data_IF_638196158638
#
_entry.id   IF_638196158638
#
_cell.length_a   1.000
_cell.length_b   1.000
_cell.length_c   1.000
_cell.angle_alpha   90.00
_cell.angle_beta   90.00
_cell.angle_gamma   90.00
#
_symmetry.space_group_name_H-M   'P 1'
#
loop_
_entity.id
_entity.type
_entity.pdbx_description
1 polymer ?
#
# COMPACT_ATOMS: atom_id res chain seq x y z
N UNK A 1 5.42 13.01 -13.71
CA UNK A 1 6.61 13.37 -13.14
C UNK A 1 7.04 14.71 -12.64
N UNK A 2 7.97 14.96 -11.57
CA UNK A 2 8.28 15.88 -11.18
C UNK A 2 8.10 17.52 -11.89
N UNK A 3 7.99 18.41 -11.95
CA UNK A 3 7.47 19.83 -12.33
C UNK A 3 8.63 20.81 -11.92
N UNK A 4 9.63 21.03 -13.03
CA UNK A 4 10.67 22.69 -12.38
C UNK A 4 9.26 23.58 -12.40
N UNK A 5 9.86 24.07 -11.31
CA UNK A 5 9.52 25.44 -10.48
C UNK A 5 7.91 25.15 -9.78
N UNK A 6 7.51 24.37 -9.53
CA UNK A 6 6.56 23.92 -9.02
C UNK A 6 6.59 22.76 -7.30
N UNK A 7 5.87 23.56 -6.34
CA UNK A 7 6.04 21.98 -5.31
C UNK A 7 6.24 20.61 -5.65
N UNK A 8 7.02 19.76 -5.23
CA UNK A 8 6.63 18.19 -5.76
C UNK A 8 6.78 17.83 -4.09
N UNK A 9 4.90 16.67 -4.18
CA UNK A 9 5.11 16.12 -2.88
C UNK A 9 5.51 14.63 -2.86
N UNK A 10 6.23 14.02 -3.12
CA UNK A 10 6.17 12.46 -2.78
C UNK A 10 5.56 12.31 -1.43
N UNK A 11 4.50 11.05 -1.36
CA UNK A 11 3.68 10.88 -0.10
C UNK A 11 4.31 9.24 0.01
N UNK A 12 4.46 8.80 0.95
CA UNK A 12 4.37 7.33 1.07
C UNK A 12 3.97 6.54 2.17
N UNK A 13 2.97 5.65 2.53
CA UNK A 13 2.81 5.41 3.97
C UNK A 13 3.67 3.64 4.10
N UNK A 14 3.87 3.40 4.82
CA UNK A 14 4.45 2.39 5.65
C UNK A 14 3.53 1.08 4.82
N UNK A 15 4.28 -0.12 3.93
CA UNK A 15 3.61 -0.91 3.22
C UNK A 15 3.38 -2.24 4.48
N UNK A 16 2.05 -1.78 4.10
CA UNK A 16 1.15 -3.25 5.44
C UNK A 16 1.68 -4.58 4.84
N UNK A 17 1.89 -4.90 5.78
CA UNK A 17 2.32 -6.79 5.57
C UNK A 17 1.58 -8.02 5.32
N UNK A 18 1.45 -8.22 4.18
CA UNK A 18 0.07 -9.43 3.50
C UNK A 18 0.06 -10.24 4.37
N UNK A 19 0.20 -10.66 5.53
CA UNK A 19 -0.25 -12.18 5.95
C UNK A 19 -0.79 -11.43 7.08
N UNK A 20 -1.35 -10.61 7.06
CA UNK A 20 -2.66 -10.43 8.20
C UNK A 20 -3.83 -9.15 7.55
N UNK A 21 -4.62 -9.69 8.40
CA UNK A 21 -5.95 -8.87 8.30
C UNK A 21 -5.43 -7.18 8.64
N UNK A 22 -6.10 -6.09 7.44
CA UNK A 22 -5.83 -4.92 8.08
C UNK A 22 -6.60 -4.48 9.11
N UNK A 23 -6.84 -3.94 10.32
CA UNK A 23 -7.23 -3.29 11.17
C UNK A 23 -7.43 -2.11 11.77
N UNK A 24 -8.10 -1.01 12.23
CA UNK A 24 -8.25 0.19 12.46
C UNK A 24 -7.07 0.41 12.58
N UNK A 25 -6.63 -0.05 13.82
CA UNK A 25 -5.03 0.74 13.83
C UNK A 25 -4.39 0.82 12.83
N UNK A 26 -4.36 0.10 11.94
CA UNK A 26 -3.47 -0.08 10.55
C UNK A 26 -3.70 1.17 9.46
N UNK A 27 -5.03 1.18 9.93
CA UNK A 27 -6.01 2.11 8.58
C UNK A 27 -5.62 3.18 8.95
N UNK A 28 -5.65 3.83 10.32
CA UNK A 28 -5.55 5.23 10.86
C UNK A 28 -4.32 5.51 11.06
N UNK A 29 -2.97 4.81 11.46
CA UNK A 29 -1.93 5.03 11.89
C UNK A 29 -0.78 4.63 10.13
N UNK A 30 -1.05 4.59 9.00
CA UNK A 30 -0.27 4.76 7.98
C UNK A 30 -1.42 5.00 6.75
N UNK A 31 -2.32 4.73 6.16
CA UNK A 31 -2.81 5.01 5.00
C UNK A 31 -4.05 6.20 4.84
N UNK A 32 -4.58 6.31 6.16
CA UNK A 32 -5.97 7.15 6.19
C UNK A 32 -4.96 8.72 6.37
N UNK A 33 -4.06 8.45 7.06
CA UNK A 33 -3.36 9.71 8.02
C UNK A 33 -2.36 10.13 6.47
N UNK A 34 -2.13 9.79 5.77
CA UNK A 34 -1.55 10.06 4.37
C UNK A 34 -2.70 10.04 3.82
N UNK A 35 -3.39 9.58 2.89
CA UNK A 35 -4.56 10.18 2.18
C UNK A 35 -4.98 11.52 2.53
N UNK A 36 -5.31 12.00 3.67
CA UNK A 36 -5.89 13.39 4.74
C UNK A 36 -4.84 14.35 3.97
N UNK A 37 -3.73 13.88 4.22
CA UNK A 37 -2.40 14.59 3.80
C UNK A 37 -2.20 15.08 1.86
N UNK A 38 -2.48 13.93 1.37
CA UNK A 38 -2.58 13.70 -0.23
C UNK A 38 -3.67 14.53 -0.42
N UNK A 39 -4.46 14.38 -0.16
CA UNK A 39 -5.79 15.17 -0.29
C UNK A 39 -5.61 16.62 -0.27
N UNK A 40 -5.04 17.13 0.95
CA UNK A 40 -4.85 18.72 0.98
C UNK A 40 -3.55 19.11 -0.03
N UNK A 41 -2.67 18.34 0.01
CA UNK A 41 -1.67 18.58 -0.76
C UNK A 41 -2.35 18.97 -2.51
N UNK A 42 -3.12 18.00 -2.79
CA UNK A 42 -3.55 17.91 -4.43
C UNK A 42 -4.90 19.68 -3.92
N UNK A 43 -5.39 19.51 -3.19
CA UNK A 43 -6.16 21.02 -3.52
C UNK A 43 -5.55 22.41 -2.86
N UNK A 44 -4.14 22.27 -2.72
CA UNK A 44 -3.25 23.31 -2.64
C UNK A 44 -2.31 23.44 -3.79
N UNK A 45 -2.82 22.27 -5.16
CA UNK A 45 -1.98 22.40 -6.21
C UNK A 45 -0.83 22.36 -6.39
N UNK A 46 -0.49 21.20 -5.67
CA UNK A 46 0.91 20.59 -5.13
C UNK A 46 0.84 19.50 -6.49
N UNK A 47 1.96 19.39 -6.96
CA UNK A 47 2.33 18.14 -7.85
C UNK A 47 2.38 16.84 -6.91
N UNK A 48 1.87 16.42 -6.82
CA UNK A 48 1.43 14.94 -5.51
C UNK A 48 1.69 13.52 -6.39
N UNK A 49 2.26 12.73 -5.42
CA UNK A 49 2.24 11.61 -5.85
C UNK A 49 2.15 10.52 -4.23
N UNK A 50 1.23 10.17 -4.59
CA UNK A 50 0.76 8.98 -2.82
C UNK A 50 0.69 7.50 -3.70
N UNK A 51 1.74 7.22 -2.99
CA UNK A 51 1.90 5.66 -3.67
C UNK A 51 2.06 4.89 -2.24
N UNK A 52 1.98 3.48 -2.46
CA UNK A 52 2.00 2.32 -1.05
C UNK A 52 1.82 1.34 -1.88
N UNK A 53 1.68 0.32 -0.86
CA UNK A 53 1.52 -1.40 -1.32
C UNK A 53 1.81 -2.32 -0.48
N UNK A 54 1.73 -3.51 -1.13
CA UNK A 54 2.45 -5.00 0.27
C UNK A 54 3.29 -5.03 0.34
N UNK A 55 3.75 -5.47 1.56
CA UNK A 55 5.29 -6.09 2.13
C UNK A 55 4.91 -7.35 1.74
N UNK A 56 5.41 -7.97 0.98
CA UNK A 56 5.25 -9.62 0.46
C UNK A 56 5.76 -10.66 1.09
N UNK A 57 7.71 -10.50 0.97
CA UNK A 57 8.77 -11.31 1.34
C UNK A 57 8.65 -11.63 3.20
N UNK A 58 9.69 -12.72 3.29
CA UNK A 58 10.15 -13.21 4.41
C UNK A 58 9.09 -14.22 5.33
N UNK A 59 9.86 -15.01 6.34
CA UNK A 59 9.34 -16.51 6.90
C UNK A 59 8.16 -15.97 7.34
N UNK A 60 7.24 -15.09 7.88
CA UNK A 60 5.98 -14.97 8.21
C UNK A 60 5.09 -15.03 7.54
N UNK A 61 5.24 -14.61 5.71
CA UNK A 61 4.74 -15.58 4.63
C UNK A 61 4.78 -16.44 4.14
N UNK A 62 6.01 -17.27 4.31
CA UNK A 62 6.28 -18.80 3.89
C UNK A 62 5.53 -19.76 5.09
N UNK A 63 5.23 -19.21 6.45
CA UNK A 63 4.96 -19.79 7.43
C UNK A 63 3.42 -19.95 7.37
N UNK A 64 2.48 -18.77 7.31
CA UNK A 64 1.44 -18.62 6.82
C UNK A 64 0.93 -19.52 5.80
N UNK A 65 1.57 -19.82 4.09
CA UNK A 65 1.71 -20.45 3.49
C UNK A 65 1.40 -21.85 3.63
N UNK A 66 2.55 -22.38 4.58
CA UNK A 66 2.25 -23.71 5.07
C UNK A 66 0.80 -24.01 5.91
N UNK A 67 0.76 -23.53 6.86
CA UNK A 67 -0.45 -23.08 7.70
C UNK A 67 -1.30 -23.20 6.67
N UNK A 68 -1.73 -22.81 5.76
CA UNK A 68 -2.74 -22.41 4.78
C UNK A 68 -2.79 -23.71 3.52
N UNK A 69 -1.78 -24.48 3.80
CA UNK A 69 -1.11 -25.44 2.65
C UNK A 69 -1.47 -25.30 1.03
N UNK A 70 -1.05 -23.67 0.95
CA UNK A 70 -0.99 -23.03 0.09
C UNK A 70 0.53 -22.63 -0.85
N UNK A 71 0.86 -21.89 -1.74
CA UNK A 71 2.19 -21.22 -1.99
C UNK A 71 2.03 -20.05 -1.18
N UNK A 72 3.18 -19.54 -1.43
CA UNK A 72 3.92 -18.27 -0.69
C UNK A 72 2.91 -17.26 -1.72
N UNK A 73 2.99 -17.32 -3.21
CA UNK A 73 2.23 -16.59 -4.06
C UNK A 73 1.00 -16.40 -3.73
N UNK A 74 0.44 -17.40 -3.59
CA UNK A 74 -1.15 -17.57 -3.63
C UNK A 74 -1.29 -16.80 -2.10
N UNK A 75 -0.86 -16.98 -1.07
CA UNK A 75 -1.08 -15.85 0.39
C UNK A 75 -1.23 -14.59 -0.17
N UNK A 76 0.05 -14.09 -1.29
CA UNK A 76 0.39 -12.48 -1.35
C UNK A 76 -1.15 -11.91 -2.35
N UNK A 77 -1.23 -12.88 -3.08
CA UNK A 77 -2.40 -12.55 -3.87
C UNK A 77 -3.31 -12.44 -3.45
N UNK A 78 -3.76 -13.29 -2.58
CA UNK A 78 -5.18 -13.19 -1.70
C UNK A 78 -5.25 -12.12 -0.50
N UNK A 79 -4.50 -11.54 -0.21
CA UNK A 79 -4.00 -10.80 0.83
C UNK A 79 -4.59 -9.32 0.30
N UNK A 80 -3.60 -9.05 -0.93
CA UNK A 80 -3.37 -8.05 -1.62
C UNK A 80 -4.25 -8.10 -2.22
N UNK A 81 -5.34 -8.80 -2.83
CA UNK A 81 -6.28 -8.06 -3.07
C UNK A 81 -7.74 -7.97 -1.70
N UNK A 82 -7.38 -8.46 -0.57
CA UNK A 82 -8.37 -7.91 0.18
C UNK A 82 -7.47 -6.57 1.02
N UNK A 83 -6.32 -6.51 1.03
CA UNK A 83 -6.14 -4.78 1.58
C UNK A 83 -6.76 -3.58 0.13
N UNK A 84 -6.12 -4.44 -0.93
CA UNK A 84 -6.88 -3.42 -2.05
C UNK A 84 -8.38 -2.65 -1.56
N UNK A 85 -9.55 -3.82 -1.62
CA UNK A 85 -10.57 -3.79 -1.38
C UNK A 85 -10.69 -2.97 0.40
N UNK A 86 -10.07 -3.11 0.97
CA UNK A 86 -10.52 -2.87 2.33
C UNK A 86 -10.01 -1.03 1.86
N UNK A 87 -8.90 -0.83 1.04
CA UNK A 87 -8.44 0.68 1.12
C UNK A 87 -9.78 1.01 0.03
N UNK A 88 -9.63 0.59 -1.01
CA UNK A 88 -10.79 1.59 -1.92
C UNK A 88 -12.10 1.47 -1.00
N UNK A 89 -12.75 0.65 0.08
CA UNK A 89 -13.98 0.90 0.28
C UNK A 89 -14.01 2.63 1.60
N UNK A 90 -12.38 2.16 2.02
CA UNK A 90 -12.34 3.56 3.04
C UNK A 90 -12.29 4.89 1.83
N UNK A 91 -11.90 4.81 0.77
CA UNK A 91 -11.73 5.48 -0.11
C UNK A 91 -10.37 6.15 0.30
N UNK A 92 -9.16 5.60 0.19
CA UNK A 92 -8.24 5.88 -0.06
C UNK A 92 -7.67 5.96 -0.78
N UNK A 93 -7.35 7.35 -1.37
CA UNK A 93 -6.89 7.96 -2.63
C UNK A 93 -5.46 7.44 -3.57
N UNK A 94 -5.19 6.33 -3.77
CA UNK A 94 -3.39 6.16 -4.16
C UNK A 94 -3.42 6.79 -5.42
N UNK A 95 -2.09 7.39 -5.74
CA UNK A 95 -2.01 7.69 -7.77
C UNK A 95 -1.53 6.08 -7.84
N UNK A 96 -0.97 5.18 -7.41
CA UNK A 96 -0.30 3.91 -7.08
C UNK A 96 -0.40 2.86 -5.79
N UNK A 97 -0.90 1.80 -6.04
CA UNK A 97 -0.94 0.74 -5.24
C UNK A 97 -0.39 -0.30 -5.51
N UNK A 98 0.94 -0.77 -5.01
CA UNK A 98 1.66 -1.81 -5.80
C UNK A 98 1.80 -2.98 -5.23
N UNK A 99 2.96 -3.80 -5.45
CA UNK A 99 3.34 -5.29 -4.61
C UNK A 99 4.87 -4.87 -4.54
N UNK A 100 5.49 -5.52 -3.96
CA UNK A 100 7.06 -5.97 -3.44
C UNK A 100 7.46 -7.34 -4.22
N UNK A 101 6.65 -8.11 -4.97
CA UNK A 101 6.77 -9.35 -5.65
C UNK A 101 6.69 -8.63 -6.62
N UNK A 102 7.88 -8.19 -7.77
CA UNK A 102 7.84 -8.00 -9.12
C UNK A 102 9.08 -8.13 -9.55
N UNK A 103 9.08 -7.76 -10.78
CA UNK A 103 10.21 -8.17 -11.97
C UNK A 103 11.34 -6.58 -11.59
N UNK A 104 10.44 -5.97 -11.44
CA UNK A 104 11.08 -4.31 -11.18
C UNK A 104 12.07 -4.73 -9.78
N UNK A 105 11.81 -5.19 -8.73
CA UNK A 105 12.39 -5.44 -7.37
C UNK A 105 13.42 -6.46 -7.79
N UNK A 106 13.17 -7.55 -8.30
CA UNK A 106 14.09 -8.47 -8.21
C UNK A 106 14.66 -8.90 -9.43
#
# INVERSE_FOLDING_TARGET
MPKPGERNVLITSALPYVNNMPHLGTVIGCVLSADVFARFCRLRGYNTLYICGTDEYGTATETKAMEEKVTPQQVCDKYFKIHKETYEWFNVEFDYFGRTTTEQQT
#
